data_IF_288343232556
#
_entry.id   IF_288343232556
#
_cell.length_a   1.000
_cell.length_b   1.000
_cell.length_c   1.000
_cell.angle_alpha   90.00
_cell.angle_beta   90.00
_cell.angle_gamma   90.00
#
_symmetry.space_group_name_H-M   'P 1'
#
loop_
_entity.id
_entity.type
_entity.pdbx_description
1 polymer ?
#
# COMPACT_ATOMS: atom_id res chain seq x y z
N UNK A 1 13.14 4.27 6.15
CA UNK A 1 12.19 5.04 6.12
C UNK A 1 11.00 4.26 6.17
N UNK A 2 9.84 4.24 7.22
CA UNK A 2 8.68 3.89 6.77
C UNK A 2 7.36 4.58 5.76
N UNK A 3 6.80 4.17 4.71
CA UNK A 3 5.84 5.04 4.41
C UNK A 3 4.55 4.22 4.56
N UNK A 4 3.21 4.73 4.90
CA UNK A 4 2.34 3.96 5.12
C UNK A 4 1.47 4.65 4.44
N UNK A 5 0.15 3.48 4.11
CA UNK A 5 -0.57 3.69 3.22
C UNK A 5 -2.14 4.02 3.83
N UNK A 6 -2.62 5.17 2.91
CA UNK A 6 -3.63 5.68 4.05
C UNK A 6 -4.67 4.27 3.47
N UNK A 7 -6.02 4.02 4.06
CA UNK A 7 -6.61 4.29 5.83
C UNK A 7 -5.97 3.89 6.82
N UNK A 8 -6.08 2.52 7.01
CA UNK A 8 -5.81 1.53 8.02
C UNK A 8 -4.22 1.31 7.74
N UNK A 9 -3.75 1.24 6.84
CA UNK A 9 -2.38 0.80 6.64
C UNK A 9 -1.30 1.83 7.46
N UNK A 10 -2.18 2.85 7.89
CA UNK A 10 -1.30 4.59 8.64
C UNK A 10 -1.02 4.13 9.82
N UNK A 11 -2.32 3.95 10.98
CA UNK A 11 -1.54 3.39 12.38
C UNK A 11 -0.62 2.28 12.24
N UNK A 12 -0.77 1.04 11.27
CA UNK A 12 -0.12 0.16 11.70
C UNK A 12 1.74 0.43 11.39
N UNK A 13 1.67 0.90 10.31
CA UNK A 13 3.00 1.64 9.70
C UNK A 13 3.56 2.78 10.81
N UNK A 14 2.94 3.75 11.72
CA UNK A 14 3.22 4.39 12.70
C UNK A 14 3.69 3.31 14.40
N UNK A 15 2.73 2.36 14.37
CA UNK A 15 3.31 1.47 15.17
C UNK A 15 4.45 0.76 14.70
N UNK A 16 4.69 0.18 13.37
CA UNK A 16 6.13 -0.16 12.93
C UNK A 16 7.41 0.31 13.16
N UNK A 17 7.36 1.74 12.32
CA UNK A 17 8.51 3.05 12.63
C UNK A 17 8.45 3.20 13.67
N UNK A 18 7.63 3.32 15.12
CA UNK A 18 7.70 3.60 16.34
C UNK A 18 8.71 2.02 17.11
N UNK A 19 8.47 1.30 16.72
CA UNK A 19 9.24 0.21 17.04
C UNK A 19 10.71 0.12 16.70
N UNK A 20 10.72 0.57 15.40
CA UNK A 20 11.81 0.33 14.68
C UNK A 20 12.86 1.70 15.12
N UNK A 21 12.59 2.68 15.94
CA UNK A 21 13.10 3.67 16.73
C UNK A 21 13.42 4.70 15.46
N UNK A 22 12.23 5.03 15.01
CA UNK A 22 11.79 6.32 14.14
C UNK A 22 10.90 7.47 14.85
N UNK A 23 11.57 8.88 14.64
CA UNK A 23 10.27 9.39 15.43
C UNK A 23 9.22 9.98 14.32
N UNK A 24 9.28 9.64 13.30
CA UNK A 24 8.12 9.72 12.24
C UNK A 24 8.16 8.53 10.83
N UNK A 25 7.05 8.61 10.60
CA UNK A 25 6.92 7.86 8.86
C UNK A 25 6.65 8.97 7.96
N UNK A 26 6.35 8.43 6.58
CA UNK A 26 5.58 9.18 5.59
C UNK A 26 4.90 8.56 5.54
N UNK A 27 3.75 9.41 5.51
CA UNK A 27 1.91 9.04 5.12
C UNK A 27 1.64 9.63 3.51
N UNK A 28 1.66 8.53 2.92
CA UNK A 28 0.69 8.75 1.61
C UNK A 28 -0.68 9.04 2.20
N UNK A 29 -1.22 10.26 1.31
CA UNK A 29 -2.68 11.19 1.17
C UNK A 29 -3.63 10.47 0.07
N UNK A 30 -4.80 10.67 0.01
CA UNK A 30 -5.70 10.40 -0.48
C UNK A 30 -6.30 11.59 -0.87
N UNK A 31 -6.34 13.04 -0.30
CA UNK A 31 -6.86 14.21 -0.41
C UNK A 31 -5.57 14.71 -0.91
N UNK A 32 -6.13 15.71 -2.08
CA UNK A 32 -5.12 16.60 -2.88
C UNK A 32 -5.05 18.12 -1.81
N UNK A 33 -3.54 18.51 -1.24
CA UNK A 33 -3.47 19.61 -0.71
C UNK A 33 -3.11 20.29 -1.48
N UNK A 34 -3.01 21.82 -1.46
CA UNK A 34 -2.70 23.21 -2.26
C UNK A 34 -1.29 22.87 -2.88
N UNK A 35 -0.55 22.84 -1.96
CA UNK A 35 0.92 22.79 -1.73
C UNK A 35 1.68 21.29 -2.52
N UNK A 36 0.38 20.30 -2.56
CA UNK A 36 0.92 18.91 -3.66
C UNK A 36 1.19 19.37 -5.51
N UNK A 37 2.03 18.50 -5.68
CA UNK A 37 2.35 18.30 -6.88
C UNK A 37 1.40 17.13 -7.57
N UNK A 38 0.69 17.72 -8.50
CA UNK A 38 -0.04 16.32 -9.68
C UNK A 38 1.10 15.27 -10.05
N UNK A 39 2.22 15.39 -10.33
CA UNK A 39 2.95 14.74 -10.75
C UNK A 39 3.29 13.65 -9.72
N UNK A 40 3.33 14.14 -8.80
CA UNK A 40 3.44 13.12 -7.83
C UNK A 40 2.18 12.69 -7.02
N UNK A 41 1.38 12.46 -8.02
CA UNK A 41 0.05 11.65 -7.47
C UNK A 41 -0.25 10.59 -8.93
N UNK A 42 -1.16 9.48 -8.35
CA UNK A 42 -1.42 8.27 -9.08
C UNK A 42 -2.89 7.79 -8.53
N UNK A 43 -4.02 7.44 -9.32
CA UNK A 43 -5.26 6.87 -9.24
C UNK A 43 -5.32 5.38 -8.46
N UNK A 44 -6.11 5.85 -7.89
CA UNK A 44 -6.24 4.55 -6.52
C UNK A 44 -7.80 3.52 -7.46
N UNK A 45 -7.29 2.39 -7.78
CA UNK A 45 -8.80 1.82 -8.34
C UNK A 45 -8.50 0.99 -6.80
N UNK A 46 -10.08 1.30 -6.32
CA UNK A 46 -10.12 0.32 -4.86
C UNK A 46 -11.30 -0.41 -5.63
N UNK A 47 -11.37 -2.19 -5.30
CA UNK A 47 -12.62 -2.34 -5.32
C UNK A 47 -13.85 -2.31 -4.69
N UNK A 48 -13.67 -2.05 -3.60
CA UNK A 48 -14.60 -1.76 -2.50
C UNK A 48 -15.92 -0.35 -2.82
N UNK A 49 -14.90 0.63 -3.74
CA UNK A 49 -15.54 1.21 -4.14
C UNK A 49 -15.02 2.06 -5.44
N UNK A 50 -15.86 1.23 -6.59
CA UNK A 50 -15.65 1.20 -8.04
C UNK A 50 -16.36 2.18 -8.47
N UNK A 51 -15.63 3.64 -9.10
CA UNK A 51 -15.96 5.15 -9.59
C UNK A 51 -15.91 6.52 -8.63
N UNK A 52 -15.54 5.97 -7.55
CA UNK A 52 -15.02 7.48 -7.01
C UNK A 52 -13.72 7.77 -7.75
N UNK A 53 -12.78 8.81 -8.18
CA UNK A 53 -11.86 9.11 -8.70
C UNK A 53 -10.88 8.99 -7.76
N UNK A 54 -10.42 8.27 -6.61
CA UNK A 54 -9.68 8.29 -5.61
C UNK A 54 -8.50 8.38 -6.22
N UNK A 55 -7.44 9.13 -6.07
CA UNK A 55 -5.98 9.61 -6.21
C UNK A 55 -5.14 9.23 -4.92
N UNK A 56 -4.12 8.28 -5.11
CA UNK A 56 -2.81 9.06 -3.72
C UNK A 56 -1.94 9.90 -4.34
N UNK A 57 -1.41 10.48 -3.40
CA UNK A 57 -0.60 11.96 -3.29
C UNK A 57 0.39 11.52 -2.49
N UNK A 58 1.87 11.98 -3.07
CA UNK A 58 2.59 12.14 -2.10
C UNK A 58 3.14 13.63 -1.68
N UNK A 59 3.68 13.88 -0.68
CA UNK A 59 3.32 15.06 -0.07
C UNK A 59 5.07 15.18 -0.81
N UNK A 60 5.63 15.88 -1.79
CA UNK A 60 6.89 16.37 -2.07
C UNK A 60 7.86 17.03 -0.96
N UNK A 61 7.46 17.86 0.12
CA UNK A 61 8.12 17.59 1.60
C UNK A 61 8.66 16.42 1.66
N UNK A 62 8.24 15.19 1.23
CA UNK A 62 8.76 14.21 2.10
C UNK A 62 9.60 13.31 1.37
N UNK A 63 10.03 14.05 0.22
CA UNK A 63 11.10 13.63 -0.56
C UNK A 63 12.14 13.32 0.03
N UNK A 64 12.91 14.44 0.66
CA UNK A 64 13.91 14.46 0.73
C UNK A 64 14.51 13.44 1.84
N UNK A 65 13.36 13.11 2.81
CA UNK A 65 13.04 11.75 3.99
C UNK A 65 13.37 10.49 3.27
N UNK A 66 13.18 10.32 1.93
CA UNK A 66 13.13 9.44 0.50
C UNK A 66 14.14 8.76 0.36
N UNK A 67 15.21 10.11 -0.10
CA UNK A 67 15.61 10.09 -1.13
C UNK A 67 17.07 9.04 -0.52
N UNK A 68 17.56 8.33 -1.36
CA UNK A 68 18.79 7.74 -0.74
C UNK A 68 18.35 6.54 0.07
N UNK A 69 17.20 6.39 0.79
CA UNK A 69 17.14 5.88 1.84
C UNK A 69 16.46 4.14 1.90
N UNK A 70 16.42 3.10 2.30
CA UNK A 70 16.08 2.08 2.90
C UNK A 70 14.59 2.28 3.10
N UNK A 71 13.58 1.88 2.29
CA UNK A 71 12.43 2.55 1.92
C UNK A 71 11.41 0.91 2.69
N UNK A 72 10.80 0.78 3.42
CA UNK A 72 9.66 -0.02 3.69
C UNK A 72 8.29 0.22 3.14
N UNK A 73 7.06 -0.23 2.52
CA UNK A 73 5.88 0.08 2.43
C UNK A 73 5.00 -0.54 3.69
N UNK A 74 4.48 -0.02 3.98
CA UNK A 74 3.13 -0.47 5.38
C UNK A 74 1.80 -0.52 4.85
N UNK A 75 1.44 -1.68 4.68
CA UNK A 75 -0.31 -1.98 4.39
C UNK A 75 -1.10 -2.85 5.64
N UNK A 76 -2.35 -2.05 6.41
CA UNK A 76 -3.22 -3.21 6.03
C UNK A 76 -3.08 -4.62 5.84
N UNK A 77 -4.15 -4.29 4.88
CA UNK A 77 -4.44 -5.97 3.92
C UNK A 77 -3.64 -5.99 2.14
N UNK A 78 -3.49 -6.57 2.09
CA UNK A 78 -3.05 -6.63 0.57
C UNK A 78 -3.82 -7.92 -0.03
N UNK A 79 -5.09 -7.82 -0.95
CA UNK A 79 -5.65 -8.95 -1.30
C UNK A 79 -5.69 -8.76 -2.83
N UNK A 80 -5.76 -7.78 -3.66
CA UNK A 80 -5.64 -7.73 -5.29
C UNK A 80 -4.22 -7.52 -5.71
N UNK A 81 -3.72 -6.88 -4.66
CA UNK A 81 -2.43 -6.06 -4.96
C UNK A 81 -2.55 -4.35 -5.79
N UNK A 82 -3.82 -4.53 -6.12
CA UNK A 82 -3.52 -3.05 -6.97
C UNK A 82 -3.48 -1.89 -6.50
N UNK A 83 -3.86 -1.72 -5.56
CA UNK A 83 -3.29 -0.71 -4.13
C UNK A 83 -1.95 -0.60 -4.00
N UNK A 84 -1.30 -1.26 -4.04
CA UNK A 84 0.01 -1.81 -3.86
C UNK A 84 0.91 -0.81 -4.94
N UNK A 85 0.32 -2.06 -5.76
CA UNK A 85 1.29 -1.44 -7.53
C UNK A 85 0.81 -0.09 -7.49
N UNK A 86 -0.37 0.84 -7.53
CA UNK A 86 -0.07 2.04 -7.14
C UNK A 86 0.63 2.65 -6.56
N UNK A 87 0.96 2.13 -4.70
CA UNK A 87 1.62 2.95 -4.24
C UNK A 87 3.14 2.83 -4.93
N UNK A 88 3.71 1.96 -5.36
CA UNK A 88 5.10 1.63 -6.05
C UNK A 88 5.01 2.33 -6.65
N UNK A 89 4.17 2.36 -7.92
CA UNK A 89 4.37 3.49 -8.90
C UNK A 89 4.55 4.89 -8.55
N UNK A 90 3.55 5.24 -7.72
CA UNK A 90 3.83 6.77 -7.02
C UNK A 90 4.91 6.89 -6.62
N UNK A 91 5.36 6.03 -5.62
CA UNK A 91 6.75 6.24 -5.25
C UNK A 91 7.88 6.38 -6.32
N UNK A 92 7.98 5.53 -7.22
CA UNK A 92 8.41 5.69 -8.45
C UNK A 92 8.39 6.88 -9.30
N UNK A 93 7.87 7.62 -8.97
CA UNK A 93 7.74 8.63 -9.60
C UNK A 93 8.65 9.71 -9.02
N UNK A 94 8.69 9.50 -7.49
CA UNK A 94 9.43 10.23 -6.48
C UNK A 94 10.98 9.90 -6.25
N UNK A 95 11.27 8.69 -7.70
CA UNK A 95 12.69 8.41 -7.37
C UNK A 95 12.63 7.13 -5.99
N UNK A 96 11.76 6.56 -6.02
CA UNK A 96 12.19 5.71 -4.69
C UNK A 96 11.52 4.33 -5.34
N UNK A 97 12.57 3.66 -4.43
CA UNK A 97 12.44 1.67 -4.85
C UNK A 97 12.33 1.00 -3.20
N UNK A 98 10.95 0.90 -2.90
CA UNK A 98 10.87 0.43 -1.81
C UNK A 98 11.84 -1.16 -1.65
N UNK A 99 12.28 -1.08 -0.77
CA UNK A 99 13.44 -2.42 -0.22
C UNK A 99 12.12 -3.45 0.18
N UNK A 100 10.86 -3.58 1.14
CA UNK A 100 9.82 -4.18 1.46
C UNK A 100 8.35 -3.73 1.31
N UNK A 101 7.93 -4.49 1.12
CA UNK A 101 6.13 -3.83 1.18
C UNK A 101 5.62 -5.21 2.37
N UNK A 102 5.16 -4.38 3.45
CA UNK A 102 4.46 -5.48 4.65
C UNK A 102 2.85 -4.84 4.76
N UNK A 103 2.61 -6.44 4.87
CA UNK A 103 0.94 -6.01 5.44
C UNK A 103 0.59 -6.47 6.53
N UNK A 104 -0.34 -6.32 7.33
CA UNK A 104 -0.63 -7.10 8.20
C UNK A 104 -1.47 -8.39 8.07
N UNK A 105 -1.97 -8.48 6.77
CA UNK A 105 -2.57 -9.28 6.40
C UNK A 105 -2.78 -10.07 4.65
N UNK A 106 -1.71 -10.82 4.40
CA UNK A 106 -2.05 -11.43 3.00
C UNK A 106 -3.67 -12.26 2.49
N UNK A 107 -4.36 -11.55 2.03
CA UNK A 107 -5.44 -12.18 1.67
C UNK A 107 -6.04 -12.88 0.46
N UNK A 108 -5.89 -14.45 0.44
CA UNK A 108 -6.01 -14.72 -1.08
C UNK A 108 -4.81 -14.79 -1.28
N UNK A 109 -4.47 -15.10 -3.16
CA UNK A 109 -3.09 -15.28 -3.82
C UNK A 109 -3.59 -14.20 -5.01
N UNK A 110 -4.37 -13.66 -5.53
CA UNK A 110 -4.40 -12.68 -6.73
C UNK A 110 -3.85 -11.66 -6.58
N UNK A 111 -2.95 -10.85 -5.62
CA UNK A 111 -2.16 -10.20 -5.21
C UNK A 111 -0.67 -10.74 -5.96
N UNK A 112 -0.27 -11.92 -5.94
CA UNK A 112 0.88 -12.25 -6.31
C UNK A 112 1.09 -12.11 -8.09
N UNK A 113 -0.15 -12.56 -8.69
CA UNK A 113 -0.23 -11.44 -10.32
C UNK A 113 -0.06 -10.67 -10.31
N UNK A 114 -0.87 -9.64 -9.47
CA UNK A 114 -0.50 -8.31 -9.92
C UNK A 114 0.87 -7.51 -10.14
N UNK A 115 1.35 -8.52 -8.65
CA UNK A 115 2.56 -7.96 -8.37
C UNK A 115 4.04 -8.66 -8.87
N UNK A 116 3.66 -9.45 -9.25
CA UNK A 116 4.61 -10.30 -10.45
C UNK A 116 4.76 -9.36 -11.57
N UNK A 117 3.62 -9.21 -12.32
CA UNK A 117 3.83 -8.25 -13.31
C UNK A 117 4.96 -6.81 -13.24
N UNK A 118 4.87 -6.30 -12.14
CA UNK A 118 5.56 -5.22 -12.00
C UNK A 118 6.55 -5.27 -11.44
N UNK A 119 7.19 -6.53 -11.23
CA UNK A 119 8.36 -6.98 -10.52
C UNK A 119 8.60 -6.61 -9.25
N UNK A 120 7.61 -6.78 -8.05
CA UNK A 120 7.64 -6.60 -6.99
C UNK A 120 7.28 -7.72 -6.39
N UNK A 121 7.21 -8.70 -6.59
CA UNK A 121 6.69 -9.82 -6.09
C UNK A 121 7.88 -10.51 -4.81
N UNK A 122 8.81 -10.52 -4.64
CA UNK A 122 9.54 -11.03 -4.17
C UNK A 122 10.16 -10.08 -2.94
N UNK A 123 9.64 -9.34 -2.63
CA UNK A 123 9.48 -7.75 -1.75
C UNK A 123 8.03 -8.08 -0.71
N UNK A 124 7.26 -8.46 -1.19
CA UNK A 124 6.20 -8.58 -0.06
C UNK A 124 5.94 -9.31 0.91
N UNK A 125 5.91 -8.97 2.04
CA UNK A 125 5.84 -10.24 3.66
C UNK A 125 4.45 -9.63 4.24
N UNK A 126 3.95 -10.63 5.09
CA UNK A 126 2.50 -10.85 5.53
C UNK A 126 2.75 -10.93 7.13
N UNK A 127 2.23 -10.60 8.05
CA UNK A 127 1.97 -11.03 9.10
C UNK A 127 1.41 -12.36 9.68
N UNK A 128 -0.18 -12.20 8.39
CA UNK A 128 -0.80 -13.33 8.43
C UNK A 128 -1.33 -13.44 7.39
N UNK A 129 -1.68 -14.88 7.01
CA UNK A 129 -1.81 -15.04 5.82
C UNK A 129 -3.54 -15.98 5.63
N UNK A 130 -4.87 -15.16 5.15
CA UNK A 130 -5.54 -15.71 5.41
C UNK A 130 -6.65 -15.88 3.99
N UNK A 131 -7.28 -17.26 3.27
CA UNK A 131 -8.15 -17.19 2.06
C UNK A 131 -9.06 -16.25 2.31
N UNK A 132 -9.22 -16.01 0.93
CA UNK A 132 -10.43 -15.09 0.25
C UNK A 132 -11.79 -15.57 0.89
N UNK A 133 -12.99 -15.16 0.83
CA UNK A 133 -14.43 -15.76 1.19
C UNK A 133 -15.16 -15.25 0.18
N UNK A 134 -16.21 -16.17 -0.42
CA UNK A 134 -17.50 -16.23 -1.23
C UNK A 134 -18.56 -16.26 -0.34
N UNK A 135 -19.51 -15.62 -0.56
CA UNK A 135 -20.88 -16.14 -0.41
C UNK A 135 -21.74 -16.89 -0.84
N UNK A 136 -22.03 -17.68 0.00
CA UNK A 136 -22.83 -19.14 -0.49
C UNK A 136 -24.14 -19.11 -0.67
N UNK A 137 -24.90 -19.48 -2.01
CA UNK A 137 -26.23 -19.84 -2.24
C UNK A 137 -26.91 -19.59 -0.73
N UNK A 138 -27.17 -20.19 0.53
CA UNK A 138 -27.03 -20.48 2.08
C UNK A 138 -27.60 -19.09 2.45
N UNK A 139 -26.38 -18.08 1.87
CA UNK A 139 -26.12 -16.91 2.90
C UNK A 139 -25.25 -16.82 3.89
N UNK A 140 -24.34 -18.13 4.16
CA UNK A 140 -23.14 -18.44 4.62
C UNK A 140 -21.63 -18.07 3.84
N UNK A 141 -20.56 -17.89 4.13
CA UNK A 141 -19.32 -17.89 3.62
C UNK A 141 -18.40 -18.67 3.72
N UNK A 142 -17.73 -19.25 2.34
CA UNK A 142 -17.02 -20.37 2.10
C UNK A 142 -15.57 -19.96 2.26
N UNK A 143 -14.14 -20.04 2.54
CA UNK A 143 -13.12 -19.93 1.23
C UNK A 143 -12.86 -20.42 -0.09
N UNK A 144 -12.16 -19.48 -0.80
CA UNK A 144 -12.17 -19.22 -2.28
C UNK A 144 -11.04 -20.40 -2.29
N UNK A 145 -11.41 -21.52 -3.45
CA UNK A 145 -10.37 -22.77 -3.50
C UNK A 145 -8.85 -21.78 -4.54
#
# INVERSE_FOLDING_TARGET
VIVGVPTLGLPLGEGVARRLGHERMVALGTSRKFWYDEALSRPLVSITSPGQGKRLYLDPRMLPLLAGRRVAVVDDVISTGTSIDAVLGLLALGGVTPVVVLAGMLQGERWRTTLSFAGHLDRVAGALATPRFTRRGDGGWEPEA
#
